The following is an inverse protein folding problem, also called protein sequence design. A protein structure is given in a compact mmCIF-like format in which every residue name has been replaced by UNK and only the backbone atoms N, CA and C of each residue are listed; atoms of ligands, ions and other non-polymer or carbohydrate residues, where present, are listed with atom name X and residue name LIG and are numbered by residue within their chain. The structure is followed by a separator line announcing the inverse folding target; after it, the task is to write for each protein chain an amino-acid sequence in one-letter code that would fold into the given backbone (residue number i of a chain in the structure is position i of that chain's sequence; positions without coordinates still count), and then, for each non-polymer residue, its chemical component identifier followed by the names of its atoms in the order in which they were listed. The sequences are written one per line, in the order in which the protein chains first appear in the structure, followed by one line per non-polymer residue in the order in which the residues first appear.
data_IF_729460454751
#
_entry.id   IF_729460454751
#
_cell.length_a   1.000
_cell.length_b   1.000
_cell.length_c   1.000
_cell.angle_alpha   90.00
_cell.angle_beta   90.00
_cell.angle_gamma   90.00
#
_symmetry.space_group_name_H-M   'P 1'
#
loop_
_entity.id
_entity.type
_entity.pdbx_description
1 polymer ?
#
# COMPACT_ATOMS: atom_id res chain seq x y z
N UNK A 1 15.91 13.23 -2.14
CA UNK A 1 16.94 13.74 -1.32
C UNK A 1 17.50 12.62 -0.69
N UNK A 2 18.43 11.77 -1.21
CA UNK A 2 19.41 10.94 -1.01
C UNK A 2 20.07 11.63 1.09
N UNK A 3 19.81 9.91 1.54
CA UNK A 3 19.88 9.87 2.99
C UNK A 3 21.72 9.12 3.00
N UNK A 4 21.86 8.33 2.13
CA UNK A 4 23.03 7.69 1.90
C UNK A 4 24.14 8.50 1.70
N UNK A 5 24.02 9.10 0.32
CA UNK A 5 25.17 10.00 -0.32
C UNK A 5 25.72 9.17 -1.35
N UNK A 6 25.03 8.33 -2.26
CA UNK A 6 25.49 7.09 -3.14
C UNK A 6 24.81 8.08 -4.32
N UNK A 7 25.55 7.54 -5.24
CA UNK A 7 24.82 7.83 -6.73
C UNK A 7 23.43 6.63 -6.55
N UNK A 8 22.44 7.11 -7.09
CA UNK A 8 21.14 6.92 -7.40
C UNK A 8 21.22 5.36 -7.98
N UNK A 9 20.35 4.27 -8.15
CA UNK A 9 20.15 3.24 -8.37
C UNK A 9 19.57 2.94 -9.73
N UNK A 10 20.77 2.28 -10.78
CA UNK A 10 19.81 2.17 -12.27
C UNK A 10 19.21 1.33 -11.96
N UNK A 11 18.97 0.35 -11.35
CA UNK A 11 18.07 -0.78 -11.11
C UNK A 11 16.69 -0.51 -10.29
N UNK A 12 15.65 -1.26 -10.81
CA UNK A 12 14.47 -1.20 -9.95
C UNK A 12 14.37 -2.09 -9.00
N UNK A 13 14.99 -3.07 -8.48
CA UNK A 13 15.37 -3.91 -7.85
C UNK A 13 16.38 -3.13 -6.21
N UNK A 14 17.44 -2.34 -6.41
CA UNK A 14 17.80 -1.17 -5.34
C UNK A 14 17.28 0.10 -5.17
N UNK A 15 16.46 0.61 -6.29
CA UNK A 15 15.66 1.35 -6.63
C UNK A 15 13.91 1.67 -6.48
N UNK A 16 13.48 2.49 -5.50
CA UNK A 16 11.79 2.68 -6.19
C UNK A 16 11.74 3.79 -7.29
N UNK A 17 10.97 3.90 -7.90
CA UNK A 17 10.64 5.29 -8.98
C UNK A 17 9.52 5.78 -8.09
N UNK A 18 9.58 6.98 -8.39
CA UNK A 18 8.35 8.17 -7.72
C UNK A 18 8.38 8.78 -8.85
N UNK A 19 6.67 9.02 -8.79
CA UNK A 19 6.15 10.17 -9.71
C UNK A 19 6.37 11.20 -9.45
N UNK A 20 6.39 12.51 -10.70
CA UNK A 20 6.05 14.10 -10.28
C UNK A 20 4.31 14.26 -11.01
N UNK A 21 3.93 15.34 -9.98
CA UNK A 21 2.44 15.46 -10.40
C UNK A 21 2.95 16.51 -11.83
N UNK A 22 4.02 17.00 -11.78
CA UNK A 22 4.19 17.88 -13.50
C UNK A 22 4.66 17.14 -14.75
N UNK A 23 3.86 17.29 -15.50
CA UNK A 23 4.26 16.04 -16.45
C UNK A 23 5.36 16.66 -17.11
N UNK A 24 6.05 17.48 -17.42
CA UNK A 24 7.49 17.88 -17.82
C UNK A 24 8.28 17.95 -16.62
N UNK A 25 8.27 17.32 -16.43
CA UNK A 25 9.49 16.77 -14.75
C UNK A 25 10.67 15.87 -15.61
N UNK A 26 12.11 16.90 -15.50
CA UNK A 26 13.10 15.87 -15.70
C UNK A 26 13.76 15.07 -14.97
N UNK A 27 13.33 14.90 -13.41
CA UNK A 27 13.49 13.90 -12.61
C UNK A 27 12.84 12.68 -12.67
N UNK A 28 11.01 12.69 -13.37
CA UNK A 28 10.43 11.25 -13.47
C UNK A 28 11.07 10.09 -13.73
N UNK A 29 12.46 10.01 -14.54
CA UNK A 29 12.84 8.83 -14.39
C UNK A 29 14.42 8.85 -13.43
N UNK A 30 14.38 9.21 -12.40
CA UNK A 30 15.32 9.00 -11.04
C UNK A 30 14.86 8.52 -10.24
N UNK A 31 15.55 6.78 -10.10
CA UNK A 31 15.20 6.09 -9.09
C UNK A 31 15.77 6.44 -7.31
N UNK A 32 15.02 6.63 -6.34
CA UNK A 32 15.59 6.78 -5.20
C UNK A 32 16.02 5.36 -4.38
N UNK A 33 17.16 5.06 -3.55
CA UNK A 33 17.28 4.05 -2.72
C UNK A 33 16.46 3.44 -1.67
N UNK A 34 16.29 1.95 -2.03
CA UNK A 34 15.06 1.66 -1.28
C UNK A 34 15.20 2.42 -0.28
N UNK A 35 16.38 2.56 0.80
CA UNK A 35 16.91 2.79 2.04
C UNK A 35 16.11 4.54 2.23
N UNK A 36 16.55 5.72 1.43
CA UNK A 36 15.80 6.32 1.29
C UNK A 36 14.57 6.52 0.90
N UNK A 37 14.09 5.63 0.25
CA UNK A 37 12.40 6.09 0.50
C UNK A 37 11.79 5.10 1.77
N UNK A 38 12.18 4.37 2.49
CA UNK A 38 11.77 3.85 3.77
C UNK A 38 12.32 4.83 5.05
N UNK A 39 13.23 5.76 5.14
CA UNK A 39 13.57 6.72 5.56
C UNK A 39 12.19 7.94 5.15
N UNK A 40 12.14 8.18 4.05
CA UNK A 40 10.99 9.05 3.41
C UNK A 40 9.62 8.63 4.20
N UNK A 41 9.58 7.18 4.02
CA UNK A 41 7.92 6.75 4.47
C UNK A 41 8.12 6.95 5.87
N UNK A 42 8.87 6.89 6.86
CA UNK A 42 8.54 6.68 8.74
C UNK A 42 8.75 8.16 8.53
N UNK A 43 9.37 8.82 8.16
CA UNK A 43 9.16 10.96 8.01
C UNK A 43 7.50 11.27 7.89
N UNK A 44 7.18 10.36 6.51
CA UNK A 44 5.48 11.45 6.41
C UNK A 44 4.84 10.39 7.39
N UNK A 45 4.99 9.29 7.81
CA UNK A 45 3.57 8.70 9.03
C UNK A 45 3.86 9.50 10.14
N UNK A 46 5.04 10.24 10.68
CA UNK A 46 5.56 10.69 11.63
C UNK A 46 4.75 12.09 11.40
N UNK A 47 4.82 12.58 10.61
CA UNK A 47 4.37 13.66 10.11
C UNK A 47 2.58 13.90 10.24
N UNK A 48 2.48 12.63 9.53
CA UNK A 48 0.90 12.21 9.46
C UNK A 48 0.41 12.00 10.81
N UNK A 49 1.45 11.37 11.91
CA UNK A 49 0.20 11.50 13.05
C UNK A 49 0.02 12.76 13.91
N UNK A 50 0.59 13.97 13.06
CA UNK A 50 0.63 15.34 13.67
C UNK A 50 -0.22 16.04 13.24
N UNK A 51 -0.46 15.90 12.25
CA UNK A 51 -1.40 16.93 10.82
C UNK A 51 -2.97 16.44 10.79
N UNK A 52 -3.99 16.81 11.19
CA UNK A 52 -5.21 16.91 10.18
C UNK A 52 -6.23 15.58 10.93
N UNK A 53 -6.58 14.77 10.31
CA UNK A 53 -7.68 13.72 10.67
C UNK A 53 -6.47 12.70 11.01
N UNK A 54 -5.25 12.62 10.68
CA UNK A 54 -4.86 11.26 10.35
C UNK A 54 -4.36 11.25 11.59
N UNK A 55 -4.51 12.03 12.71
CA UNK A 55 -4.06 12.51 13.87
C UNK A 55 -4.72 10.90 14.89
N UNK A 56 -6.03 10.55 14.39
CA UNK A 56 -6.77 9.82 15.01
C UNK A 56 -6.39 8.31 13.95
N UNK A 57 -5.53 8.18 12.93
CA UNK A 57 -5.28 6.98 12.33
C UNK A 57 -4.24 5.77 12.75
N UNK A 58 -4.36 4.60 12.93
CA UNK A 58 -3.49 3.57 13.76
C UNK A 58 -2.09 3.76 12.55
N UNK A 59 -1.08 3.22 12.81
CA UNK A 59 0.39 3.90 12.04
C UNK A 59 -0.16 2.68 10.86
N UNK A 60 -0.63 1.46 10.82
CA UNK A 60 -1.25 0.58 9.69
C UNK A 60 -1.65 1.30 8.63
N UNK A 61 -3.00 2.13 9.34
CA UNK A 61 -3.82 3.27 8.34
C UNK A 61 -2.36 4.06 7.95
N UNK A 62 -2.03 4.92 8.33
CA UNK A 62 -0.94 5.70 7.83
C UNK A 62 -0.34 5.15 6.55
N UNK A 63 0.12 4.21 6.88
CA UNK A 63 1.05 3.31 5.68
C UNK A 63 0.28 3.44 4.49
N UNK A 64 -1.22 2.98 4.77
CA UNK A 64 -2.13 2.26 3.43
C UNK A 64 -2.27 3.56 2.93
N UNK A 65 -2.37 4.45 3.49
CA UNK A 65 -3.31 5.74 3.11
C UNK A 65 -2.25 6.40 2.38
N UNK A 66 -0.86 6.49 3.17
CA UNK A 66 0.13 7.32 2.55
C UNK A 66 0.03 7.85 1.01
N UNK A 67 0.20 7.01 0.05
CA UNK A 67 0.26 6.96 -1.11
C UNK A 67 -1.16 7.26 -1.86
N UNK A 68 -1.80 6.94 -0.94
CA UNK A 68 -3.75 7.62 -1.74
C UNK A 68 -4.10 8.99 -1.60
N UNK A 69 -5.00 9.35 -2.17
CA UNK A 69 -5.26 10.93 -2.20
C UNK A 69 -5.86 11.16 -1.69
N UNK A 70 -5.72 10.51 -0.38
CA UNK A 70 -6.46 10.70 1.23
C UNK A 70 -5.53 11.02 1.58
N UNK A 71 -4.02 10.49 1.38
CA UNK A 71 -2.59 10.45 2.83
C UNK A 71 -2.02 12.08 1.64
N UNK A 72 -2.05 12.30 0.34
CA UNK A 72 -1.25 13.07 -0.38
C UNK A 72 -1.90 14.19 -0.01
N UNK A 73 -3.15 14.65 0.06
CA UNK A 73 -3.80 16.10 0.28
C UNK A 73 -3.33 15.88 1.63
N UNK A 74 -2.76 15.32 2.77
CA UNK A 74 -2.81 15.56 4.16
C UNK A 74 -1.02 16.75 3.89
N UNK A 75 -0.32 15.91 3.39
CA UNK A 75 1.13 15.77 2.98
C UNK A 75 1.81 16.76 1.67
N UNK A 76 1.24 16.98 0.89
CA UNK A 76 1.34 17.91 -0.12
C UNK A 76 1.94 19.08 0.04
N UNK A 77 2.41 19.58 1.22
CA UNK A 77 3.30 20.32 1.47
C UNK A 77 4.71 19.77 1.68
N UNK A 78 4.59 18.73 2.06
CA UNK A 78 5.53 18.00 2.62
C UNK A 78 6.57 17.08 1.25
N UNK A 79 5.35 16.46 0.57
CA UNK A 79 5.87 15.87 -0.51
C UNK A 79 6.52 16.51 -2.27
N UNK A 80 7.22 18.21 -1.69
CA UNK A 80 8.03 19.17 -2.92
C UNK A 80 8.62 17.91 -3.75
N UNK A 81 8.43 18.13 -5.12
CA UNK A 81 9.37 17.62 -5.72
C UNK A 81 10.49 18.28 -6.05
N UNK A 82 11.80 17.54 -6.41
CA UNK A 82 13.14 18.52 -6.32
C UNK A 82 13.25 19.54 -7.83
N UNK A 83 12.31 19.04 -8.80
CA UNK A 83 11.64 20.09 -9.72
C UNK A 83 11.24 21.88 -8.90
N UNK A 84 10.31 21.77 -7.76
CA UNK A 84 10.06 22.71 -7.19
C UNK A 84 8.29 22.85 -8.09
N UNK A 85 8.02 22.34 -9.20
CA UNK A 85 6.91 22.51 -9.86
C UNK A 85 5.87 21.72 -9.82
N UNK A 86 6.26 20.40 -9.03
CA UNK A 86 5.08 19.36 -8.77
C UNK A 86 5.26 18.74 -7.69
N UNK A 87 4.33 17.65 -6.86
CA UNK A 87 3.97 17.05 -5.96
C UNK A 87 4.54 15.49 -6.10
N UNK A 88 5.90 15.34 -4.93
CA UNK A 88 5.94 14.05 -5.55
C UNK A 88 5.17 12.55 -4.73
N UNK A 89 5.28 11.81 -5.47
CA UNK A 89 4.33 10.49 -5.06
C UNK A 89 4.99 9.07 -5.57
N UNK A 90 4.75 7.76 -5.06
CA UNK A 90 5.23 6.91 -4.72
C UNK A 90 4.10 6.04 -6.25
N UNK A 91 5.03 6.17 -7.34
CA UNK A 91 4.32 5.37 -8.40
C UNK A 91 4.03 3.69 -8.01
N UNK A 92 2.73 3.59 -7.76
CA UNK A 92 1.95 2.02 -7.47
C UNK A 92 1.79 1.36 -8.62
N UNK A 93 2.25 1.82 -9.72
CA UNK A 93 1.74 0.90 -11.10
C UNK A 93 3.26 0.33 -10.61
N UNK A 94 4.30 1.24 -10.76
CA UNK A 94 6.01 0.68 -10.96
C UNK A 94 6.17 -0.53 -9.81
N UNK A 95 5.63 -0.04 -8.63
CA UNK A 95 5.70 -1.21 -7.55
C UNK A 95 4.88 -2.50 -7.81
N UNK A 96 3.91 -2.59 -8.66
CA UNK A 96 3.12 -3.50 -8.74
C UNK A 96 3.87 -4.26 -9.91
N UNK A 97 3.99 -3.79 -10.75
CA UNK A 97 4.85 -4.80 -11.98
C UNK A 97 6.37 -5.09 -11.41
N UNK A 98 6.63 -4.67 -10.79
CA UNK A 98 8.44 -4.59 -9.96
C UNK A 98 7.77 -6.40 -9.30
N UNK A 99 6.37 -6.51 -8.50
CA UNK A 99 6.18 -7.58 -7.73
C UNK A 99 5.48 -8.49 -8.67
N UNK A 100 5.36 -8.14 -9.97
CA UNK A 100 4.68 -9.17 -10.19
C UNK A 100 6.02 -10.07 -11.31
N UNK A 101 7.10 -8.85 -12.09
CA UNK A 101 8.13 -9.74 -12.00
C UNK A 101 8.70 -11.24 -11.75
N UNK A 102 8.66 -10.48 -10.56
CA UNK A 102 9.57 -11.43 -9.31
C UNK A 102 8.58 -12.87 -9.31
N UNK A 103 7.43 -12.76 -9.50
CA UNK A 103 6.32 -13.84 -9.66
C UNK A 103 6.77 -15.08 -11.15
N UNK A 104 7.57 -14.34 -12.52
CA UNK A 104 7.48 -14.92 -13.50
C UNK A 104 8.61 -16.05 -13.36
N UNK A 105 8.82 -16.75 -12.30
CA UNK A 105 10.06 -17.61 -12.12
C UNK A 105 9.66 -18.98 -10.68
N UNK A 106 8.72 -19.11 -10.38
CA UNK A 106 8.28 -20.34 -9.49
C UNK A 106 7.22 -20.82 -10.11
N UNK A 107 7.28 -21.52 -11.11
CA UNK A 107 6.27 -22.70 -11.53
C UNK A 107 6.76 -24.25 -10.54
N UNK A 108 6.39 -24.74 -9.58
CA UNK A 108 6.15 -25.75 -8.70
C UNK A 108 5.25 -26.32 -7.67
N UNK A 109 4.49 -26.69 -8.25
CA UNK A 109 3.82 -27.93 -7.22
C UNK A 109 2.98 -26.97 -6.49
N UNK A 110 1.09 -26.86 -6.92
CA UNK A 110 -0.03 -26.53 -5.92
C UNK A 110 -0.20 -27.66 -5.44
N UNK A 111 -0.23 -28.15 -4.33
CA UNK A 111 -0.48 -29.72 -3.54
C UNK A 111 -2.23 -29.90 -4.16
N UNK A 112 -2.50 -30.87 -4.71
CA UNK A 112 -3.71 -30.97 -5.40
C UNK A 112 -4.37 -31.35 -3.97
N UNK A 113 -5.29 -30.80 -3.35
CA UNK A 113 -5.94 -31.33 -2.05
C UNK A 113 -7.36 -32.64 -3.12
N UNK A 114 -6.63 -34.13 -2.57
CA UNK A 114 -7.57 -34.96 -2.83
C UNK A 114 -8.48 -34.68 -1.22
N UNK A 115 -9.86 -34.72 -1.49
CA UNK A 115 -10.81 -34.25 -0.87
C UNK A 115 -11.33 -35.99 -1.24
N UNK A 116 -10.73 -36.72 -0.41
CA UNK A 116 -11.82 -37.86 -0.04
C UNK A 116 -11.57 -38.63 0.99
N UNK A 117 -11.98 -39.13 1.84
CA UNK A 117 -13.25 -39.61 2.10
C UNK A 117 -13.93 -39.85 3.63
N UNK A 118 -15.03 -39.67 4.15
CA UNK A 118 -15.78 -40.86 4.40
C UNK A 118 -15.86 -39.42 5.97
N UNK A 119 -16.80 -39.58 6.70
CA UNK A 119 -18.05 -40.65 6.96
C UNK A 119 -18.85 -39.68 8.54
N UNK A 120 -20.25 -40.30 8.23
CA UNK A 120 -21.37 -40.15 9.35
C UNK A 120 -22.34 -39.01 9.66
N UNK A 121 -23.67 -40.13 9.73
CA UNK A 121 -24.91 -39.92 9.97
C UNK A 121 -25.13 -38.46 10.48
N UNK A 122 -26.17 -38.02 10.36
CA UNK A 122 -26.69 -37.25 11.27
C UNK A 122 -28.34 -36.31 11.04
N UNK A 123 -29.61 -37.17 11.36
CA UNK A 123 -30.72 -36.58 10.62
C UNK A 123 -31.12 -35.19 11.12
N UNK A 124 -31.74 -34.52 10.72
CA UNK A 124 -33.18 -34.38 11.78
C UNK A 124 -33.04 -32.35 11.68
N UNK A 125 -33.78 -31.84 10.82
CA UNK A 125 -35.08 -30.98 11.61
C UNK A 125 -34.59 -29.71 11.89
N UNK A 126 -34.68 -27.88 10.94
CA UNK A 126 -34.70 -27.25 11.29
C UNK A 126 -36.22 -26.21 11.22
N UNK A 127 -36.65 -26.14 12.31
CA UNK A 127 -38.10 -25.50 12.79
C UNK A 127 -37.86 -24.32 12.89
N UNK A 128 -38.77 -23.24 12.01
CA UNK A 128 -39.54 -22.43 12.86
C UNK A 128 -38.78 -20.86 13.40
N UNK A 129 -38.40 -20.06 12.66
CA UNK A 129 -38.76 -18.31 13.24
C UNK A 129 -39.68 -18.21 14.67
N UNK A 130 -38.94 -17.31 15.10
CA UNK A 130 -39.44 -16.01 16.22
C UNK A 130 -39.31 -14.86 16.25
N UNK A 131 -40.16 -14.41 16.00
CA UNK A 131 -40.03 -12.39 16.00
C UNK A 131 -40.56 -12.21 17.05
N UNK A 132 -40.50 -11.61 18.21
CA UNK A 132 -40.73 -11.41 19.22
C UNK A 132 -40.64 -9.95 19.57
N UNK A 133 -41.54 -9.17 19.29
CA UNK A 133 -42.37 -7.43 19.98
C UNK A 133 -43.31 -7.71 20.77
N UNK A 134 -43.55 -7.08 21.46
CA UNK A 134 -44.41 -7.05 22.41
C UNK A 134 -45.43 -5.81 22.36
N UNK A 135 -47.00 -5.77 22.66
CA UNK A 135 -47.79 -4.46 22.91
C UNK A 135 -47.85 -3.61 23.14
N UNK A 136 -48.94 -2.99 22.27
CA UNK A 136 -49.93 -1.79 23.28
C UNK A 136 -51.34 -2.36 22.15
N UNK A 137 -52.47 -2.49 22.70
CA UNK A 137 -53.24 -1.60 24.02
C UNK A 137 -53.56 -2.54 24.64
#
# INVERSE_FOLDING_TARGET
MCVIGLPLPENFEDGVKMKCSNSSCKHQEQLIHLECFHALEENLIKIMSNIGSARGWTETQRRSNLWDKKGLTLIQKKCRCPCGLGLMSLDQNAMFLAHVKTKKGKNKNLPKLNFSSGSTIGSSGGKHLSRREKFAY
#
